data_IF_015775695260
#
_entry.id   IF_015775695260
#
_cell.length_a   1.000
_cell.length_b   1.000
_cell.length_c   1.000
_cell.angle_alpha   90.00
_cell.angle_beta   90.00
_cell.angle_gamma   90.00
#
_symmetry.space_group_name_H-M   'P 1'
#
loop_
_entity.id
_entity.type
_entity.pdbx_description
1 polymer ?
#
# COMPACT_ATOMS: atom_id res chain seq x y z
N UNK A 1 -16.47 -37.00 -4.72
CA UNK A 1 -15.43 -36.61 -4.51
C UNK A 1 -16.25 -35.19 -5.81
N UNK A 2 -16.72 -34.38 -5.46
CA UNK A 2 -17.23 -33.27 -6.37
C UNK A 2 -16.35 -32.53 -6.99
N UNK A 3 -16.72 -31.66 -8.11
CA UNK A 3 -15.94 -31.03 -9.31
C UNK A 3 -16.09 -29.90 -8.60
N UNK A 4 -16.11 -29.16 -7.81
CA UNK A 4 -16.68 -27.62 -6.66
C UNK A 4 -15.58 -27.89 -5.92
N UNK A 5 -14.70 -29.05 -5.49
CA UNK A 5 -13.88 -29.06 -4.60
C UNK A 5 -12.83 -28.20 -4.55
N UNK A 6 -12.19 -27.79 -5.88
CA UNK A 6 -10.76 -27.41 -6.06
C UNK A 6 -11.51 -25.66 -6.36
N UNK A 7 -12.74 -25.53 -5.95
CA UNK A 7 -13.10 -23.73 -6.41
C UNK A 7 -13.02 -22.94 -4.75
N UNK A 8 -12.61 -24.07 -3.98
CA UNK A 8 -12.38 -23.52 -2.49
C UNK A 8 -11.16 -23.24 -2.09
N UNK A 9 -10.06 -23.00 -2.62
CA UNK A 9 -8.63 -22.73 -2.89
C UNK A 9 -8.71 -21.34 -3.02
N UNK A 10 -8.85 -20.52 -2.06
CA UNK A 10 -8.47 -19.08 -2.04
C UNK A 10 -7.35 -18.67 -3.19
N UNK A 11 -7.80 -18.13 -3.83
CA UNK A 11 -6.69 -17.67 -4.87
C UNK A 11 -5.98 -16.46 -4.31
N UNK A 12 -5.34 -16.35 -3.06
CA UNK A 12 -4.47 -15.37 -2.37
C UNK A 12 -3.73 -14.57 -3.73
N UNK A 13 -3.98 -13.06 -3.36
CA UNK A 13 -3.12 -12.56 -4.58
C UNK A 13 -1.51 -12.43 -4.11
N UNK A 14 -0.65 -13.07 -4.88
CA UNK A 14 0.54 -13.52 -4.22
C UNK A 14 0.61 -14.81 -3.33
N UNK A 15 0.42 -15.78 -3.61
CA UNK A 15 0.03 -16.88 -2.31
C UNK A 15 1.55 -17.70 -2.21
N UNK A 16 2.11 -17.27 -3.25
CA UNK A 16 3.23 -18.25 -3.28
C UNK A 16 4.50 -17.54 -3.00
N UNK A 17 4.32 -15.92 -2.74
CA UNK A 17 5.22 -14.35 -2.03
C UNK A 17 5.25 -15.18 -0.69
N UNK A 18 6.70 -15.31 0.08
CA UNK A 18 7.20 -15.06 1.38
C UNK A 18 6.32 -14.09 1.88
N UNK A 19 5.48 -14.11 3.37
CA UNK A 19 4.34 -13.36 3.97
C UNK A 19 5.47 -12.14 4.50
N UNK A 20 6.94 -12.32 4.30
CA UNK A 20 7.80 -10.91 4.40
C UNK A 20 7.53 -9.92 3.56
N UNK A 21 8.00 -10.52 2.41
CA UNK A 21 7.65 -9.12 1.25
C UNK A 21 5.93 -8.83 0.55
N UNK A 22 4.85 -9.84 0.75
CA UNK A 22 3.74 -9.09 1.49
C UNK A 22 3.37 -8.14 2.28
N UNK A 23 4.47 -8.06 2.86
CA UNK A 23 4.42 -6.23 4.15
C UNK A 23 4.78 -5.28 3.41
N UNK A 24 5.71 -5.54 2.55
CA UNK A 24 5.92 -4.36 1.82
C UNK A 24 5.13 -3.49 0.73
N UNK A 25 4.28 -4.40 0.73
CA UNK A 25 3.43 -4.10 -0.52
C UNK A 25 2.18 -3.55 -0.63
N UNK A 26 2.07 -2.21 0.29
CA UNK A 26 1.23 -0.99 0.36
C UNK A 26 1.82 -0.76 -0.60
N UNK A 27 2.88 -0.34 -1.29
CA UNK A 27 3.36 -0.23 -2.71
C UNK A 27 3.70 1.16 -2.46
N UNK A 28 3.98 1.64 -1.19
CA UNK A 28 4.22 2.98 -0.97
C UNK A 28 5.50 3.11 -0.36
N UNK A 29 6.40 3.70 -1.61
CA UNK A 29 7.75 3.88 -1.53
C UNK A 29 7.95 5.39 -0.98
N UNK A 30 7.94 5.42 0.19
CA UNK A 30 8.47 6.75 0.75
C UNK A 30 9.95 6.92 1.09
N UNK A 31 11.08 7.01 0.39
CA UNK A 31 12.15 7.73 0.46
C UNK A 31 12.32 9.33 0.47
N UNK A 32 11.59 9.94 1.88
CA UNK A 32 11.38 10.97 2.48
C UNK A 32 13.11 10.98 3.52
N UNK A 33 13.57 12.41 3.33
CA UNK A 33 14.56 12.90 4.27
C UNK A 33 14.60 13.66 4.60
N UNK A 34 13.70 14.20 6.25
CA UNK A 34 13.49 14.95 6.92
C UNK A 34 14.95 16.28 6.59
N UNK A 35 16.17 16.04 6.48
CA UNK A 35 17.16 16.81 6.63
C UNK A 35 17.77 17.39 5.52
N UNK A 36 17.17 16.59 4.25
CA UNK A 36 17.26 17.17 2.96
C UNK A 36 16.09 18.08 2.36
N UNK A 37 14.39 17.92 3.11
CA UNK A 37 13.43 18.51 2.92
C UNK A 37 13.78 20.15 2.73
N UNK A 38 13.27 20.65 1.21
CA UNK A 38 13.12 21.84 1.56
C UNK A 38 11.39 22.12 1.67
N UNK A 39 11.30 23.36 1.95
CA UNK A 39 9.89 24.32 2.10
C UNK A 39 8.95 24.35 1.22
N UNK A 40 8.72 23.48 -0.03
CA UNK A 40 8.33 23.36 -0.99
C UNK A 40 8.07 21.44 -1.09
N UNK A 41 8.81 20.36 -0.82
CA UNK A 41 8.82 19.48 -0.18
C UNK A 41 7.69 19.35 1.23
N UNK A 42 7.58 20.33 2.35
CA UNK A 42 6.53 20.39 3.13
C UNK A 42 5.28 20.75 2.89
N UNK A 43 5.41 21.51 2.21
CA UNK A 43 3.76 22.19 1.20
C UNK A 43 3.58 20.66 0.39
N UNK A 44 4.36 20.17 -0.19
CA UNK A 44 3.66 19.12 -1.01
C UNK A 44 3.09 17.47 -0.14
N UNK A 45 3.93 17.52 0.63
CA UNK A 45 3.35 16.51 1.99
C UNK A 45 2.24 17.08 2.77
N UNK A 46 1.98 18.14 3.46
CA UNK A 46 0.98 18.98 3.72
C UNK A 46 -0.67 18.70 2.24
N UNK A 47 -0.34 19.23 1.53
CA UNK A 47 -0.87 18.90 0.40
C UNK A 47 -1.50 17.40 0.00
N UNK A 48 -0.65 16.43 0.08
CA UNK A 48 -0.73 15.04 0.57
C UNK A 48 -2.10 14.54 1.11
N UNK A 49 -1.22 14.96 2.44
CA UNK A 49 -1.93 14.40 3.75
C UNK A 49 -3.67 15.20 3.54
N UNK A 50 -3.79 16.33 3.06
CA UNK A 50 -4.87 17.21 3.17
C UNK A 50 -6.36 15.88 2.28
N UNK A 51 -5.40 15.78 0.56
CA UNK A 51 -6.03 14.95 -0.22
C UNK A 51 -6.60 13.72 0.22
N UNK A 52 -5.41 12.99 1.07
CA UNK A 52 -5.72 11.78 1.62
C UNK A 52 -6.71 11.62 2.72
N UNK A 53 -7.20 13.16 3.39
CA UNK A 53 -8.18 13.07 4.41
C UNK A 53 -9.56 13.11 3.43
N UNK A 54 -9.52 13.95 2.45
CA UNK A 54 -10.61 14.22 1.51
C UNK A 54 -11.20 12.94 1.23
N UNK A 55 -10.58 11.86 0.98
CA UNK A 55 -10.77 10.62 0.14
C UNK A 55 -11.27 9.52 1.04
N UNK A 56 -10.81 9.90 2.59
CA UNK A 56 -11.41 8.83 3.91
C UNK A 56 -12.42 9.30 3.98
N UNK A 57 -12.82 10.73 4.15
CA UNK A 57 -13.92 10.97 4.77
C UNK A 57 -15.15 10.98 3.42
N UNK A 58 -14.98 10.23 2.03
CA UNK A 58 -16.32 9.61 1.42
C UNK A 58 -16.53 8.79 1.54
#
# INVERSE_FOLDING_TARGET
>A
MGRDEHKRRKNAALGQTPKHQLKYSDGIDVEFSDEFADADDWEAQARDRAAIRRIKNK
#
